data_IF_824364570523
#
_entry.id   IF_824364570523
#
_cell.length_a   1.000
_cell.length_b   1.000
_cell.length_c   1.000
_cell.angle_alpha   90.00
_cell.angle_beta   90.00
_cell.angle_gamma   90.00
#
_symmetry.space_group_name_H-M   'P 1'
#
loop_
_entity.id
_entity.type
_entity.pdbx_description
1 polymer ?
#
# COMPACT_ATOMS: atom_id res chain seq x y z
N UNK A 1 27.91 -7.63 28.55
CA UNK A 1 27.04 -7.83 29.40
C UNK A 1 25.56 -6.72 28.60
N UNK A 2 25.22 -8.02 27.94
CA UNK A 2 23.30 -7.29 27.11
C UNK A 2 23.28 -9.08 26.26
N UNK A 3 23.30 -10.21 27.02
CA UNK A 3 22.95 -11.13 26.00
C UNK A 3 22.04 -12.01 26.44
N UNK A 4 21.48 -11.46 27.84
CA UNK A 4 19.87 -12.30 28.57
C UNK A 4 18.83 -11.19 28.62
N UNK A 5 18.75 -11.10 27.16
CA UNK A 5 16.90 -10.55 26.91
C UNK A 5 16.64 -11.65 26.45
N UNK A 6 15.80 -12.30 27.75
CA UNK A 6 14.86 -13.48 27.80
C UNK A 6 14.00 -13.11 26.31
N UNK A 7 13.71 -14.44 25.75
CA UNK A 7 12.81 -14.59 24.71
C UNK A 7 11.95 -15.40 25.46
N UNK A 8 11.21 -14.11 26.76
CA UNK A 8 9.85 -14.33 27.00
C UNK A 8 8.76 -14.45 25.96
N UNK A 9 7.78 -15.40 25.79
CA UNK A 9 6.69 -16.11 25.54
C UNK A 9 6.19 -15.39 23.87
N UNK A 10 5.77 -16.42 23.50
CA UNK A 10 4.97 -16.40 22.62
C UNK A 10 4.43 -14.93 21.80
N UNK A 11 4.97 -14.39 21.24
CA UNK A 11 4.28 -12.91 21.08
C UNK A 11 3.32 -13.37 19.95
N UNK A 12 2.51 -13.74 19.51
CA UNK A 12 1.24 -14.80 19.05
C UNK A 12 0.49 -12.92 18.78
N UNK A 13 0.87 -12.52 17.62
CA UNK A 13 -0.33 -11.29 17.62
C UNK A 13 -1.31 -11.89 16.60
N UNK A 14 -2.66 -11.87 17.22
CA UNK A 14 -3.53 -12.47 16.87
C UNK A 14 -4.59 -11.44 16.14
N UNK A 15 -4.94 -11.12 14.55
CA UNK A 15 -6.14 -10.38 13.90
C UNK A 15 -7.08 -11.66 13.17
N UNK A 16 -8.06 -10.60 13.56
CA UNK A 16 -9.50 -11.15 13.05
C UNK A 16 -9.76 -10.13 11.84
N UNK A 17 -10.58 -11.03 10.79
CA UNK A 17 -10.77 -10.41 9.36
C UNK A 17 -11.95 -11.02 9.26
N UNK A 18 -13.46 -10.45 8.56
CA UNK A 18 -14.39 -10.93 7.91
C UNK A 18 -14.70 -10.68 6.74
N UNK A 19 -15.13 -11.35 6.08
CA UNK A 19 -15.25 -11.40 4.50
C UNK A 19 -16.48 -11.88 4.35
N UNK A 20 -17.79 -11.05 3.79
CA UNK A 20 -18.99 -11.49 2.83
C UNK A 20 -18.10 -12.00 1.29
N UNK A 21 -18.23 -12.96 1.08
CA UNK A 21 -17.42 -13.75 0.12
C UNK A 21 -19.21 -14.39 -0.82
N UNK A 22 -19.13 -14.04 -1.93
CA UNK A 22 -20.22 -14.02 -2.60
C UNK A 22 -19.30 -15.40 -4.11
N UNK A 23 -20.03 -16.44 -3.52
CA UNK A 23 -19.48 -18.10 -4.15
C UNK A 23 -20.86 -18.41 -4.78
N UNK A 24 -21.42 -18.82 -6.11
CA UNK A 24 -22.50 -19.35 -6.82
C UNK A 24 -23.55 -18.84 -6.58
N UNK A 25 -23.66 -17.49 -6.14
CA UNK A 25 -24.64 -17.07 -5.79
C UNK A 25 -25.35 -16.98 -4.21
N UNK A 26 -24.38 -17.65 -3.29
CA UNK A 26 -24.97 -17.47 -2.18
C UNK A 26 -23.96 -16.86 -1.18
N UNK A 27 -24.21 -16.19 -0.64
CA UNK A 27 -23.48 -15.48 0.72
C UNK A 27 -23.00 -15.95 1.79
N UNK A 28 -21.81 -16.29 2.01
CA UNK A 28 -21.05 -16.55 3.04
C UNK A 28 -20.08 -15.98 3.86
N UNK A 29 -20.55 -15.62 5.06
CA UNK A 29 -19.71 -14.88 6.12
C UNK A 29 -18.92 -16.00 6.41
N UNK A 30 -17.53 -15.37 6.01
CA UNK A 30 -15.93 -16.20 6.16
C UNK A 30 -15.40 -15.09 7.21
N UNK A 31 -15.08 -15.54 8.34
CA UNK A 31 -14.13 -15.05 8.87
C UNK A 31 -12.65 -15.85 9.67
N UNK A 32 -11.68 -15.46 9.52
CA UNK A 32 -10.15 -15.55 9.13
C UNK A 32 -9.87 -15.02 10.41
N UNK A 33 -8.61 -16.27 11.30
CA UNK A 33 -8.08 -15.29 12.20
C UNK A 33 -6.74 -15.90 12.13
N UNK A 34 -5.41 -14.96 12.26
CA UNK A 34 -4.14 -15.15 11.91
C UNK A 34 -3.25 -14.91 13.29
N UNK A 35 -2.42 -16.32 12.92
CA UNK A 35 -1.30 -15.84 14.10
C UNK A 35 0.15 -15.49 12.81
N UNK A 36 0.96 -14.93 13.76
CA UNK A 36 2.54 -15.28 13.30
C UNK A 36 3.10 -15.41 14.43
N UNK A 37 4.10 -16.03 13.91
CA UNK A 37 4.93 -16.43 14.55
C UNK A 37 6.31 -16.04 13.64
N UNK A 38 7.16 -14.93 14.83
CA UNK A 38 8.48 -15.34 14.33
C UNK A 38 9.34 -15.83 13.98
N UNK A 39 10.58 -16.15 13.19
CA UNK A 39 11.79 -17.11 13.23
C UNK A 39 12.73 -16.42 12.77
N UNK A 40 14.25 -16.65 13.26
CA UNK A 40 15.25 -16.03 13.14
C UNK A 40 15.56 -15.45 11.25
N UNK A 41 14.85 -15.72 10.37
CA UNK A 41 14.97 -15.07 8.77
C UNK A 41 13.60 -14.96 8.60
N UNK A 42 12.69 -14.64 9.02
CA UNK A 42 11.22 -14.83 8.68
C UNK A 42 9.72 -14.96 9.55
N UNK A 43 8.96 -14.85 9.12
CA UNK A 43 7.85 -15.33 9.91
C UNK A 43 7.15 -16.62 9.19
N UNK A 44 6.19 -16.99 10.28
CA UNK A 44 5.39 -18.35 10.67
C UNK A 44 4.11 -17.66 10.57
N UNK A 45 2.82 -17.88 9.07
CA UNK A 45 1.56 -17.54 9.16
C UNK A 45 1.10 -18.83 9.63
N UNK A 46 0.02 -18.56 10.18
CA UNK A 46 -0.64 -19.63 10.80
C UNK A 46 -2.10 -19.01 10.80
N UNK A 47 -3.24 -19.80 9.63
CA UNK A 47 -4.78 -19.32 9.73
C UNK A 47 -5.48 -20.42 10.48
N UNK A 48 -6.58 -19.87 10.76
CA UNK A 48 -7.50 -21.04 10.75
C UNK A 48 -9.09 -19.80 10.14
N UNK A 49 -10.00 -20.58 10.20
CA UNK A 49 -11.52 -19.83 9.30
C UNK A 49 -12.42 -20.21 10.16
N UNK A 50 -13.81 -19.58 10.05
CA UNK A 50 -14.99 -19.94 10.09
C UNK A 50 -15.85 -19.61 8.89
N UNK A 51 -17.08 -20.00 8.57
CA UNK A 51 -17.72 -20.02 7.35
C UNK A 51 -19.37 -20.25 7.90
N UNK A 52 -19.70 -18.79 8.30
CA UNK A 52 -20.97 -19.02 8.95
C UNK A 52 -21.20 -19.40 10.41
N UNK A 53 -20.33 -19.05 10.80
CA UNK A 53 -19.93 -19.28 11.90
C UNK A 53 -19.07 -20.25 12.83
N UNK A 54 -19.15 -21.15 11.72
CA UNK A 54 -18.74 -22.93 12.06
C UNK A 54 -17.35 -23.26 12.00
N UNK A 55 -16.47 -23.81 12.58
CA UNK A 55 -15.01 -23.90 12.34
C UNK A 55 -14.79 -24.59 10.95
N UNK A 56 -14.16 -23.92 10.18
CA UNK A 56 -13.27 -24.76 8.85
C UNK A 56 -12.29 -25.32 8.70
N UNK A 57 -12.04 -26.46 7.85
CA UNK A 57 -10.97 -26.44 7.65
C UNK A 57 -10.29 -26.38 6.09
N UNK A 58 -8.66 -25.87 5.96
CA UNK A 58 -8.20 -25.18 4.53
C UNK A 58 -7.39 -26.60 4.34
N UNK A 59 -6.62 -26.68 3.29
CA UNK A 59 -5.98 -27.14 2.00
C UNK A 59 -5.19 -25.94 1.73
N UNK A 60 -4.23 -26.00 1.86
CA UNK A 60 -2.64 -24.96 1.15
C UNK A 60 -2.96 -25.80 -0.52
N UNK A 61 -3.17 -24.67 -1.59
CA UNK A 61 -3.26 -25.20 -3.01
C UNK A 61 -1.95 -24.10 -3.38
N UNK A 62 -1.46 -25.56 -3.92
CA UNK A 62 -0.03 -25.00 -4.98
C UNK A 62 -0.54 -25.36 -5.94
N UNK A 63 -0.42 -24.11 -6.71
CA UNK A 63 -0.46 -24.54 -8.20
C UNK A 63 0.13 -23.46 -8.95
N UNK A 64 0.77 -22.73 -10.09
CA UNK A 64 0.96 -21.20 -10.66
C UNK A 64 -0.01 -20.74 -11.05
N UNK A 65 -1.06 -20.86 -11.11
CA UNK A 65 -2.79 -19.83 -10.85
C UNK A 65 -2.83 -19.92 -9.73
N UNK A 66 -2.66 -20.47 -8.45
CA UNK A 66 -2.90 -20.42 -7.20
C UNK A 66 -2.47 -18.86 -6.46
N UNK A 67 -0.78 -18.93 -6.66
CA UNK A 67 0.38 -18.36 -6.53
C UNK A 67 0.25 -16.88 -7.05
N UNK A 68 -0.16 -17.33 -8.88
CA UNK A 68 -0.86 -15.51 -9.30
C UNK A 68 -1.85 -14.87 -8.23
N UNK A 69 -2.60 -15.72 -7.89
CA UNK A 69 -4.14 -15.17 -7.28
C UNK A 69 -3.40 -14.66 -6.01
N UNK A 70 -2.75 -15.28 -4.95
CA UNK A 70 -2.35 -14.65 -3.90
C UNK A 70 -1.76 -13.39 -3.84
N UNK A 71 -0.45 -13.27 -4.89
CA UNK A 71 0.16 -12.34 -5.50
C UNK A 71 -0.60 -11.06 -5.76
N UNK A 72 -1.98 -11.37 -6.22
CA UNK A 72 -2.78 -9.99 -6.68
C UNK A 72 -3.86 -9.98 -4.99
N UNK A 73 -3.75 -10.79 -4.11
CA UNK A 73 -3.91 -10.38 -2.87
C UNK A 73 -3.17 -10.07 -1.76
N UNK A 74 -1.98 -9.85 -2.17
CA UNK A 74 -0.78 -8.95 -1.76
C UNK A 74 -0.74 -7.32 -2.13
N UNK A 75 -1.23 -7.10 -3.73
CA UNK A 75 -1.54 -5.63 -4.35
C UNK A 75 -2.71 -5.14 -3.87
N UNK A 76 -3.87 -6.18 -3.11
CA UNK A 76 -5.07 -5.80 -2.63
C UNK A 76 -4.78 -5.30 -1.18
N UNK A 77 -4.05 -5.76 -0.59
CA UNK A 77 -3.60 -5.25 0.95
C UNK A 77 -2.83 -3.66 0.88
N UNK A 78 -1.71 -4.05 -0.17
CA UNK A 78 -1.10 -2.50 -0.45
C UNK A 78 -2.21 -1.35 -0.95
N UNK A 79 -3.10 -1.67 -1.52
CA UNK A 79 -4.08 -0.49 -2.40
C UNK A 79 -5.32 -0.68 -0.99
N UNK A 80 -5.55 -1.14 -0.07
CA UNK A 80 -5.94 -0.90 1.34
C UNK A 80 -5.48 -0.23 2.49
N UNK A 81 -3.86 -0.45 2.50
CA UNK A 81 -2.89 0.28 3.03
C UNK A 81 -3.17 1.77 2.45
N UNK A 82 -2.88 2.19 1.17
CA UNK A 82 -2.99 3.83 0.41
C UNK A 82 -4.32 4.15 0.76
N UNK A 83 -5.51 3.47 0.54
CA UNK A 83 -6.59 4.42 0.94
C UNK A 83 -6.56 4.59 2.66
N UNK A 84 -5.96 3.86 3.32
CA UNK A 84 -6.09 3.81 5.17
C UNK A 84 -5.43 5.39 5.35
N UNK A 85 -4.35 5.31 4.65
CA UNK A 85 -3.15 6.66 5.20
C UNK A 85 -3.66 7.74 4.15
N UNK A 86 -4.55 7.58 3.08
CA UNK A 86 -4.55 8.81 2.60
C UNK A 86 -5.69 9.21 3.19
N UNK A 87 -6.97 8.44 3.95
CA UNK A 87 -7.56 9.10 4.58
C UNK A 87 -7.47 9.88 5.77
N UNK A 88 -6.23 9.39 6.44
CA UNK A 88 -5.64 9.98 7.18
C UNK A 88 -5.25 11.64 6.91
N UNK A 89 -4.00 10.94 5.41
CA UNK A 89 -3.44 12.80 5.07
C UNK A 89 -4.84 13.58 4.75
N UNK A 90 -6.24 13.38 4.49
CA UNK A 90 -7.27 14.58 4.14
C UNK A 90 -7.56 14.75 5.26
N UNK A 91 -7.35 14.20 6.71
CA UNK A 91 -8.00 14.71 7.87
C UNK A 91 -6.93 15.66 8.08
N UNK A 92 -5.81 15.29 8.34
CA UNK A 92 -4.74 16.10 9.01
C UNK A 92 -4.46 16.99 8.07
N UNK A 93 -4.68 16.92 6.58
CA UNK A 93 -4.49 18.22 6.06
C UNK A 93 -5.62 19.35 6.03
N UNK A 94 -7.41 18.55 5.99
CA UNK A 94 -8.24 19.42 6.52
C UNK A 94 -7.87 19.93 7.77
N UNK A 95 -7.72 19.70 8.68
CA UNK A 95 -7.98 20.27 10.45
C UNK A 95 -6.46 21.41 9.91
N UNK A 96 -5.58 20.96 9.44
CA UNK A 96 -4.35 21.88 9.43
C UNK A 96 -4.34 23.38 8.34
N UNK A 97 -5.41 23.13 7.36
CA UNK A 97 -5.41 24.33 6.26
C UNK A 97 -6.61 24.68 6.22
N UNK A 98 -7.56 25.14 7.12
CA UNK A 98 -8.56 26.16 7.66
C UNK A 98 -7.86 27.61 7.46
N UNK A 99 -6.58 27.84 7.90
CA UNK A 99 -6.32 29.72 7.25
C UNK A 99 -6.19 29.37 6.24
N UNK A 100 -6.50 30.73 5.77
CA UNK A 100 -6.63 31.48 4.95
C UNK A 100 -5.45 32.13 3.74
N UNK A 101 -4.42 31.26 4.36
CA UNK A 101 -3.13 31.98 3.72
C UNK A 101 -2.57 30.37 2.54
N UNK A 102 -2.26 31.44 1.93
CA UNK A 102 -2.26 30.55 -0.11
C UNK A 102 -0.21 29.67 0.17
N UNK A 103 0.44 30.78 1.01
CA UNK A 103 1.91 30.21 1.92
C UNK A 103 2.23 30.14 2.89
N UNK A 104 2.33 28.77 3.53
CA UNK A 104 3.02 28.64 4.52
C UNK A 104 4.29 29.14 4.42
N UNK A 105 5.18 29.63 5.17
CA UNK A 105 6.69 29.30 4.97
C UNK A 105 7.15 29.05 6.85
N UNK A 106 8.05 27.55 6.39
CA UNK A 106 8.19 27.21 7.83
C UNK A 106 9.08 27.91 8.66
N UNK A 107 8.46 27.56 10.03
CA UNK A 107 9.30 27.18 11.12
C UNK A 107 10.33 26.00 10.89
N UNK A 108 11.69 25.83 11.38
CA UNK A 108 12.27 24.77 11.16
C UNK A 108 12.09 23.21 11.56
N UNK A 109 10.74 23.26 12.22
CA UNK A 109 10.29 22.07 12.89
C UNK A 109 8.86 22.33 13.26
N UNK A 110 8.42 21.18 12.06
CA UNK A 110 6.58 21.48 11.97
C UNK A 110 6.10 19.47 11.75
N UNK A 111 6.09 19.09 13.37
CA UNK A 111 5.36 18.28 13.34
C UNK A 111 4.24 16.92 12.48
N UNK A 112 3.85 18.41 12.52
CA UNK A 112 2.52 18.05 11.24
C UNK A 112 2.20 17.99 9.60
N UNK A 113 3.64 18.29 9.25
CA UNK A 113 3.90 18.76 8.34
C UNK A 113 5.24 17.72 7.80
N UNK A 114 5.72 17.55 8.53
CA UNK A 114 7.15 16.22 8.97
C UNK A 114 6.14 14.75 8.49
N UNK A 115 4.72 14.66 9.62
CA UNK A 115 4.02 13.45 9.23
C UNK A 115 3.60 12.93 8.14
N UNK A 116 2.82 14.67 7.16
CA UNK A 116 2.14 14.63 5.92
C UNK A 116 3.06 14.21 5.04
N UNK A 117 4.42 14.56 4.94
CA UNK A 117 5.75 14.16 4.51
C UNK A 117 5.93 12.88 4.39
N UNK A 118 5.85 12.64 5.51
CA UNK A 118 6.35 10.19 5.71
C UNK A 118 5.04 9.60 5.06
N UNK A 119 3.46 10.25 5.54
CA UNK A 119 2.65 9.41 5.06
C UNK A 119 2.38 9.03 3.26
N UNK A 120 2.92 11.14 2.83
CA UNK A 120 3.06 11.18 1.18
C UNK A 120 4.39 10.30 0.58
N UNK A 121 4.73 9.89 1.81
CA UNK A 121 6.33 9.38 0.89
C UNK A 121 5.96 7.44 0.84
N UNK A 122 5.74 7.11 2.37
CA UNK A 122 4.76 6.15 2.46
C UNK A 122 3.87 5.49 1.18
N UNK A 123 2.64 6.47 0.82
CA UNK A 123 1.56 5.95 0.24
C UNK A 123 2.05 6.19 -1.61
N UNK A 124 3.35 6.93 -1.74
CA UNK A 124 4.10 7.02 -3.60
C UNK A 124 4.67 5.58 -3.86
N UNK A 125 5.32 5.20 -2.59
CA UNK A 125 6.13 4.02 -2.34
C UNK A 125 5.15 3.13 -2.44
N UNK A 126 4.16 2.95 -1.98
CA UNK A 126 3.10 1.75 -2.00
C UNK A 126 2.42 1.50 -3.14
N UNK A 127 1.83 2.75 -3.25
CA UNK A 127 1.08 2.88 -4.62
C UNK A 127 2.57 2.24 -6.14
N UNK A 128 3.43 2.77 -6.24
CA UNK A 128 4.41 2.35 -6.86
C UNK A 128 4.94 0.90 -7.12
N UNK A 129 4.83 0.58 -5.83
CA UNK A 129 4.66 -1.00 -5.59
C UNK A 129 3.66 -1.83 -6.42
N UNK A 130 2.53 -1.59 -6.24
CA UNK A 130 1.67 -2.24 -7.47
C UNK A 130 1.37 -2.17 -8.91
N UNK A 131 2.28 -0.95 -9.13
CA UNK A 131 2.59 -0.98 -10.31
C UNK A 131 4.35 -1.73 -10.89
N UNK A 132 5.21 -1.84 -10.47
CA UNK A 132 6.80 -2.04 -10.07
C UNK A 132 6.68 -4.20 -10.33
N UNK A 133 7.33 -4.59 -10.77
CA UNK A 133 7.85 -5.89 -10.52
C UNK A 133 8.52 -5.74 -9.62
N UNK A 134 7.71 -7.09 -8.35
CA UNK A 134 8.67 -7.47 -7.62
C UNK A 134 8.89 -9.00 -7.60
N UNK A 135 10.21 -9.09 -6.74
CA UNK A 135 10.84 -10.57 -7.32
C UNK A 135 9.84 -11.52 -5.88
N UNK A 136 9.17 -11.04 -4.83
CA UNK A 136 8.75 -11.43 -4.18
C UNK A 136 7.72 -12.19 -4.50
N UNK A 137 6.31 -11.23 -5.24
CA UNK A 137 5.20 -11.50 -5.61
C UNK A 137 5.38 -11.76 -7.07
N UNK A 138 6.07 -11.49 -8.13
CA UNK A 138 5.82 -11.84 -9.57
C UNK A 138 4.87 -11.14 -10.52
N UNK A 139 4.11 -10.49 -9.94
CA UNK A 139 2.79 -9.84 -10.78
C UNK A 139 2.81 -7.96 -10.60
N UNK A 140 2.42 -7.69 -11.56
CA UNK A 140 1.81 -6.14 -11.15
C UNK A 140 1.07 -6.14 -11.82
N UNK A 141 0.57 -4.94 -11.68
CA UNK A 141 -0.81 -3.78 -12.64
C UNK A 141 -0.43 -3.12 -13.86
N UNK A 142 -1.19 -3.27 -14.55
CA UNK A 142 -0.71 -3.06 -15.99
C UNK A 142 -2.03 -1.13 -16.29
N UNK A 143 -0.95 -0.63 -16.09
CA UNK A 143 -1.60 0.44 -15.76
C UNK A 143 -2.52 0.92 -16.78
N UNK A 144 -2.09 0.79 -18.05
CA UNK A 144 -2.77 0.66 -19.19
C UNK A 144 -4.34 -0.21 -19.56
N UNK A 145 -4.22 -1.28 -18.54
CA UNK A 145 -5.48 -2.04 -18.37
C UNK A 145 -6.22 -1.50 -17.60
N UNK A 146 -6.37 -0.97 -16.59
CA UNK A 146 -6.46 -0.93 -15.20
C UNK A 146 -7.49 1.20 -15.92
N UNK A 147 -6.56 1.84 -15.76
CA UNK A 147 -7.11 3.07 -16.87
C UNK A 147 -7.36 3.19 -17.96
N UNK A 148 -7.47 2.36 -18.98
CA UNK A 148 -8.08 2.12 -19.69
C UNK A 148 -9.56 2.81 -20.06
N UNK A 149 -10.35 3.21 -19.49
CA UNK A 149 -11.65 3.94 -19.20
C UNK A 149 -11.91 5.67 -18.85
N UNK A 150 -10.38 5.70 -18.22
CA UNK A 150 -10.24 6.74 -17.41
C UNK A 150 -8.77 7.42 -17.53
N UNK A 151 -9.12 8.40 -18.12
CA UNK A 151 -7.64 8.93 -18.87
C UNK A 151 -7.01 10.33 -17.64
N UNK A 152 -8.04 10.80 -17.54
CA UNK A 152 -8.30 11.53 -16.13
C UNK A 152 -7.72 11.07 -14.33
N UNK A 153 -7.47 9.99 -14.30
CA UNK A 153 -6.96 9.04 -13.08
C UNK A 153 -5.61 8.08 -14.01
N UNK A 154 -5.63 8.18 -15.22
CA UNK A 154 -4.28 7.90 -15.75
C UNK A 154 -3.15 9.32 -15.60
N UNK A 155 -3.70 10.33 -15.70
CA UNK A 155 -2.97 11.48 -15.00
C UNK A 155 -2.49 11.45 -14.07
N UNK A 156 -3.29 10.97 -12.72
CA UNK A 156 -2.90 10.85 -11.45
C UNK A 156 -1.95 10.03 -11.68
N UNK A 157 -2.02 8.62 -11.98
CA UNK A 157 -1.34 7.58 -12.24
C UNK A 157 0.45 8.26 -12.49
N UNK A 158 0.33 8.68 -13.78
CA UNK A 158 1.99 9.17 -14.30
C UNK A 158 2.35 10.07 -13.25
N UNK A 159 1.50 10.91 -12.12
CA UNK A 159 1.97 12.08 -11.63
C UNK A 159 2.56 10.94 -10.39
N UNK A 160 2.13 10.22 -9.62
CA UNK A 160 2.67 9.03 -9.00
C UNK A 160 3.64 8.25 -8.99
N UNK A 161 3.49 7.74 -10.48
CA UNK A 161 5.04 7.29 -10.87
C UNK A 161 6.41 7.85 -11.43
N UNK A 162 5.88 9.24 -11.73
CA UNK A 162 6.57 10.14 -11.93
C UNK A 162 7.50 10.75 -10.68
N UNK A 163 7.21 10.96 -9.46
CA UNK A 163 7.61 11.02 -8.33
C UNK A 163 8.12 9.97 -7.17
N UNK A 164 7.53 9.21 -7.35
CA UNK A 164 8.03 7.61 -6.88
C UNK A 164 9.73 7.37 -7.94
N UNK A 165 9.61 7.45 -8.99
CA UNK A 165 11.20 7.49 -9.59
C UNK A 165 11.82 8.65 -9.73
N UNK A 166 11.71 9.93 -9.49
CA UNK A 166 12.14 11.05 -9.71
C UNK A 166 12.54 12.00 -8.42
N UNK A 167 11.52 11.71 -7.32
CA UNK A 167 11.73 11.86 -6.07
C UNK A 167 12.17 11.11 -4.91
N UNK A 168 11.46 10.32 -5.00
CA UNK A 168 11.84 8.66 -3.74
C UNK A 168 13.20 8.29 -4.05
N UNK A 169 13.10 7.85 -5.49
CA UNK A 169 14.48 7.05 -6.02
C UNK A 169 16.05 7.71 -6.08
N UNK A 170 15.70 8.91 -6.79
CA UNK A 170 16.32 9.61 -7.18
C UNK A 170 16.38 11.07 -6.41
N UNK A 171 17.42 12.02 -6.08
CA UNK A 171 16.55 13.42 -5.78
C UNK A 171 16.77 14.39 -6.87
N UNK A 172 16.34 13.91 -7.84
CA UNK A 172 16.20 14.25 -8.86
C UNK A 172 15.51 16.11 -9.54
N UNK A 173 15.20 16.37 -10.38
CA UNK A 173 14.29 17.72 -10.68
C UNK A 173 12.68 16.98 -10.47
N UNK A 174 11.94 17.31 -9.62
CA UNK A 174 11.13 17.19 -8.80
C UNK A 174 10.12 18.65 -8.56
N UNK A 175 8.81 17.96 -8.61
CA UNK A 175 8.10 19.76 -8.11
C UNK A 175 8.04 19.59 -6.98
N UNK A 176 8.41 18.93 -5.87
CA UNK A 176 8.47 18.81 -4.15
C UNK A 176 9.90 19.41 -3.89
N UNK A 177 10.97 19.59 -3.76
CA UNK A 177 11.78 19.73 -3.74
C UNK A 177 12.45 21.20 -4.23
N UNK A 178 12.59 22.42 -4.02
CA UNK A 178 13.43 23.52 -4.80
C UNK A 178 14.54 24.47 -3.54
N UNK A 179 15.88 24.15 -4.29
CA UNK A 179 16.55 24.50 -3.00
C UNK A 179 17.16 25.76 -4.27
N UNK A 180 17.65 27.14 -3.52
CA UNK A 180 18.12 28.62 -3.98
C UNK A 180 18.97 28.96 -3.47
N UNK A 181 20.38 28.81 -3.70
CA UNK A 181 21.60 30.03 -2.94
C UNK A 181 20.74 31.24 -3.29
N UNK A 182 20.95 31.80 -2.49
CA UNK A 182 20.88 33.74 -2.32
C UNK A 182 22.01 34.63 -1.62
N UNK A 183 22.16 35.64 -2.72
CA UNK A 183 23.48 36.27 -2.49
C UNK A 183 22.71 37.46 -1.68
N UNK A 184 22.94 37.63 -0.17
CA UNK A 184 22.32 38.48 0.10
C UNK A 184 22.92 39.64 0.04
N UNK A 185 22.99 41.17 -0.41
CA UNK A 185 23.90 42.57 -0.71
C UNK A 185 22.55 43.29 0.82
N UNK A 186 23.66 44.37 1.05
CA UNK A 186 23.56 45.26 1.81
C UNK A 186 22.28 46.35 0.92
N UNK A 187 20.97 46.23 1.44
CA UNK A 187 20.11 47.51 0.60
C UNK A 187 20.94 49.12 0.38
N UNK A 188 22.08 49.24 1.49
CA UNK A 188 22.70 51.10 1.01
C UNK A 188 23.90 50.46 0.38
N UNK A 189 24.08 50.68 -0.81
CA UNK A 189 25.90 50.17 -1.61
C UNK A 189 26.73 51.04 -0.65
N UNK A 190 26.17 52.42 -0.33
CA UNK A 190 27.62 53.12 0.20
C UNK A 190 27.79 52.33 1.55
N UNK A 191 27.90 51.49 1.99
CA UNK A 191 28.33 50.56 3.31
C UNK A 191 29.14 49.16 2.86
N UNK A 192 28.98 48.94 1.59
CA UNK A 192 30.55 48.21 1.51
C UNK A 192 30.41 46.89 2.09
N UNK A 193 28.98 46.73 2.42
CA UNK A 193 29.52 45.54 3.39
C UNK A 193 29.29 43.85 2.39
N UNK A 194 30.24 43.30 3.11
CA UNK A 194 30.45 42.18 2.04
C UNK A 194 29.29 41.12 2.04
N UNK A 195 29.09 40.66 0.63
CA UNK A 195 28.06 39.83 0.23
C UNK A 195 27.90 38.40 0.95
N UNK A 196 26.60 38.01 1.62
CA UNK A 196 26.42 37.36 2.26
C UNK A 196 25.83 36.23 1.60
N UNK A 197 26.38 34.92 1.60
CA UNK A 197 25.27 33.84 1.23
C UNK A 197 24.30 32.90 1.94
N UNK A 198 23.36 32.74 1.93
CA UNK A 198 22.55 32.38 2.45
C UNK A 198 21.74 30.60 1.27
N UNK A 199 21.39 29.66 1.94
CA UNK A 199 20.62 28.81 1.24
C UNK A 199 19.40 28.44 1.92
N UNK A 200 18.61 28.68 0.74
CA UNK A 200 16.79 28.31 1.13
C UNK A 200 16.71 26.81 0.47
N UNK A 201 16.35 26.05 1.00
CA UNK A 201 15.73 24.54 0.58
C UNK A 201 14.12 24.58 1.07
N UNK A 202 13.42 24.74 0.63
CA UNK A 202 11.77 24.59 0.35
C UNK A 202 11.67 23.12 -0.26
N UNK A 203 10.54 22.46 0.57
CA UNK A 203 9.94 20.80 0.32
C UNK A 203 8.64 21.56 -0.06
N UNK A 204 7.39 20.86 -0.84
CA UNK A 204 6.62 20.72 -0.72
C UNK A 204 6.22 19.67 0.59
N UNK A 205 5.83 19.90 1.72
CA UNK A 205 5.65 18.67 2.83
C UNK A 205 4.36 18.00 2.86
N UNK A 206 3.34 18.68 2.14
CA UNK A 206 2.50 18.24 1.87
C UNK A 206 1.61 19.20 0.47
N UNK A 207 0.86 17.37 0.00
CA UNK A 207 -0.17 18.49 -0.63
C UNK A 207 -1.73 19.13 -0.12
N UNK A 208 -2.40 19.80 -0.65
CA UNK A 208 -3.76 20.24 0.02
C UNK A 208 -4.67 19.22 -0.31
N UNK A 209 -5.51 19.07 0.95
CA UNK A 209 -6.92 17.89 0.52
C UNK A 209 -7.45 17.81 -0.74
N UNK A 210 -7.43 18.71 -1.28
CA UNK A 210 -8.09 18.04 -2.63
C UNK A 210 -7.13 16.95 -3.15
N UNK A 211 -5.93 17.17 -3.36
CA UNK A 211 -5.01 16.43 -4.30
C UNK A 211 -5.20 14.69 -3.65
N UNK A 212 -5.11 14.68 -2.07
CA UNK A 212 -5.11 13.50 -1.66
C UNK A 212 -6.59 12.97 -2.17
N UNK A 213 -7.54 13.55 -1.80
CA UNK A 213 -9.03 13.19 -2.71
C UNK A 213 -8.64 12.72 -4.31
N UNK A 214 -8.13 13.58 -4.76
CA UNK A 214 -7.86 12.43 -6.52
C UNK A 214 -6.62 11.59 -6.37
N UNK A 215 -6.16 11.17 -5.21
CA UNK A 215 -5.27 10.21 -4.87
C UNK A 215 -6.38 9.29 -4.41
N UNK A 216 -6.98 9.77 -3.80
CA UNK A 216 -7.93 8.59 -3.03
C UNK A 216 -9.27 7.83 -4.41
N UNK A 217 -9.61 8.85 -4.78
CA UNK A 217 -10.30 8.45 -6.48
C UNK A 217 -9.78 7.23 -7.13
N UNK A 218 -7.91 7.85 -7.58
CA UNK A 218 -7.42 6.83 -8.58
C UNK A 218 -7.17 5.39 -7.80
N UNK A 219 -6.86 4.87 -6.33
CA UNK A 219 -6.74 4.01 -5.53
C UNK A 219 -8.23 3.45 -5.70
N UNK A 220 -9.19 4.25 -5.35
CA UNK A 220 -10.46 2.78 -5.42
C UNK A 220 -10.71 2.77 -6.93
N UNK A 221 -10.72 3.15 -7.58
CA UNK A 221 -10.98 3.20 -8.97
C UNK A 221 -9.74 1.95 -9.14
N UNK A 222 -8.54 1.96 -8.64
CA UNK A 222 -7.73 1.18 -9.05
C UNK A 222 -8.23 -0.27 -8.51
N UNK A 223 -8.32 -0.18 -6.93
CA UNK A 223 -8.98 -1.48 -6.51
C UNK A 223 -10.34 -2.04 -6.63
N UNK A 224 -11.30 -1.74 -7.21
CA UNK A 224 -12.36 -2.13 -7.78
C UNK A 224 -11.86 -2.83 -9.30
N UNK A 225 -10.93 -2.18 -10.04
CA UNK A 225 -10.63 -2.95 -11.19
C UNK A 225 -10.02 -4.43 -10.40
N UNK A 226 -9.32 -4.12 -9.43
CA UNK A 226 -8.39 -5.44 -9.36
C UNK A 226 -9.77 -6.76 -9.01
N UNK A 227 -10.65 -5.73 -7.70
CA UNK A 227 -11.27 -6.99 -6.96
C UNK A 227 -12.19 -7.26 -8.28
N UNK A 228 -12.31 -6.98 -9.88
CA UNK A 228 -13.10 -7.32 -10.51
C UNK A 228 -12.08 -8.64 -11.11
N UNK A 229 -11.06 -8.10 -11.01
CA UNK A 229 -9.61 -9.19 -11.90
C UNK A 229 -9.52 -10.24 -11.04
N UNK A 230 -9.23 -10.26 -9.77
CA UNK A 230 -9.39 -11.06 -8.19
C UNK A 230 -10.93 -12.74 -8.83
N UNK A 231 -11.94 -11.63 -8.79
CA UNK A 231 -12.83 -12.70 -8.94
C UNK A 231 -12.94 -13.40 -10.44
N UNK A 232 -12.65 -12.88 -11.46
CA UNK A 232 -12.26 -13.62 -13.09
C UNK A 232 -11.53 -14.56 -12.83
N UNK A 233 -10.56 -14.37 -12.10
CA UNK A 233 -9.68 -15.65 -11.91
C UNK A 233 -9.77 -16.68 -10.59
N UNK A 234 -10.44 -16.44 -9.68
CA UNK A 234 -10.95 -17.29 -8.67
C UNK A 234 -11.70 -18.29 -9.64
N UNK A 235 -12.88 -17.77 -10.33
CA UNK A 235 -13.75 -18.15 -10.86
C UNK A 235 -12.92 -19.24 -12.47
N UNK A 236 -11.88 -18.75 -12.94
CA UNK A 236 -11.31 -19.53 -13.73
C UNK A 236 -10.66 -20.62 -13.37
N UNK A 237 -10.03 -20.28 -12.06
CA UNK A 237 -9.12 -21.31 -11.42
C UNK A 237 -10.72 -22.67 -10.58
N UNK A 238 -11.17 -22.18 -10.45
CA UNK A 238 -12.61 -22.99 -9.72
C UNK A 238 -12.79 -23.99 -10.95
N UNK A 239 -12.95 -23.66 -12.35
CA UNK A 239 -13.58 -24.21 -13.48
C UNK A 239 -12.60 -25.08 -14.21
N UNK A 240 -11.31 -24.76 -14.06
CA UNK A 240 -10.21 -25.80 -14.37
C UNK A 240 -9.65 -26.32 -14.09
N UNK A 241 -9.04 -26.10 -12.48
CA UNK A 241 -8.05 -26.40 -12.01
C UNK A 241 -8.87 -27.63 -10.72
N UNK A 242 -9.88 -26.85 -10.04
CA UNK A 242 -10.75 -27.66 -8.74
C UNK A 242 -12.02 -28.37 -9.98
N UNK A 243 -12.37 -28.26 -10.76
CA UNK A 243 -13.55 -29.26 -11.20
C UNK A 243 -13.34 -30.54 -11.37
N UNK A 244 -13.95 -31.41 -10.53
CA UNK A 244 -13.89 -32.76 -10.96
C UNK A 244 -12.78 -33.04 -10.13
N UNK A 245 -12.21 -32.87 -8.96
CA UNK A 245 -11.45 -32.84 -7.89
C UNK A 245 -12.56 -33.27 -6.73
N UNK A 246 -12.86 -34.22 -6.50
CA UNK A 246 -13.72 -35.15 -5.30
C UNK A 246 -13.66 -33.97 -4.03
N UNK A 247 -14.71 -33.36 -3.40
CA UNK A 247 -14.67 -33.24 -2.36
C UNK A 247 -13.94 -33.56 -1.23
N UNK A 248 -14.18 -35.54 -0.88
CA UNK A 248 -13.87 -36.16 -0.38
C UNK A 248 -12.17 -36.19 0.05
N UNK A 249 -11.58 -36.46 -1.44
CA UNK A 249 -9.95 -35.98 -1.28
C UNK A 249 -9.60 -34.56 -0.71
N UNK A 250 -10.09 -33.80 -0.95
CA UNK A 250 -9.98 -32.44 -0.39
C UNK A 250 -9.81 -32.46 0.97
N UNK A 251 -11.01 -32.99 1.72
CA UNK A 251 -10.64 -33.37 3.34
C UNK A 251 -10.14 -34.07 3.56
N UNK A 252 -9.63 -35.06 2.96
CA UNK A 252 -8.52 -36.40 3.53
C UNK A 252 -7.28 -35.18 3.68
N UNK A 253 -6.76 -34.29 2.65
CA UNK A 253 -5.82 -33.73 2.39
C UNK A 253 -5.67 -32.18 3.79
N UNK A 254 -6.87 -31.77 3.97
CA UNK A 254 -6.86 -31.43 4.82
C UNK A 254 -6.37 -31.89 7.08
N UNK A 255 -6.69 -33.39 6.50
CA UNK A 255 -6.77 -34.05 8.23
C UNK A 255 -5.29 -33.85 8.00
N UNK A 256 -4.76 -34.45 6.96
CA UNK A 256 -3.23 -34.74 7.14
C UNK A 256 -2.51 -33.79 6.56
N UNK A 257 -2.53 -32.42 6.89
CA UNK A 257 -2.37 -31.15 6.72
C UNK A 257 -0.97 -30.98 5.42
N UNK A 258 -1.59 -31.91 4.60
CA UNK A 258 -1.19 -32.09 3.19
C UNK A 258 -1.77 -31.32 1.60
N UNK A 259 -0.73 -30.23 1.08
CA UNK A 259 -1.03 -29.56 0.24
C UNK A 259 -1.90 -30.26 -1.32
N UNK A 260 -2.40 -29.57 -1.57
CA UNK A 260 -2.89 -30.13 -3.16
C UNK A 260 -2.01 -29.11 -3.86
N UNK A 261 -1.33 -29.92 -4.76
CA UNK A 261 -0.25 -29.81 -5.53
C UNK A 261 -1.04 -30.29 -6.93
N UNK A 262 -0.86 -29.03 -8.11
CA UNK A 262 -1.91 -29.13 -9.51
C UNK A 262 -0.40 -28.92 -10.61
#
# INVERSE_FOLDING_TARGET
MYSDLLYEDDLMHKTTRSATNISNGRDFDITTETWVKPNTSNFDVHASAKINGRDAISVVYNSKAADALAAYGLIHKDLKFCKTILLSAIQLAGENLNSSDSLFVREEVDPTSDLLKAITLSFIITYGKCYTKADGRKVSLEAKDIFRENSNLMQVHEFLMHERNNYVAHAGNTSLEAAKTLILLDADESRREVPKLITHSNHIYAFESFAYKKFLEAIVFTESKLIAMIQKRVKKLQDKELKGIEDSYLYNLARKNEALNL
#
